data_IF_182860319872
#
_entry.id   IF_182860319872
#
_cell.length_a   1.000
_cell.length_b   1.000
_cell.length_c   1.000
_cell.angle_alpha   90.00
_cell.angle_beta   90.00
_cell.angle_gamma   90.00
#
_symmetry.space_group_name_H-M   'P 1'
#
loop_
_entity.id
_entity.type
_entity.pdbx_description
1 polymer ?
#
# COMPACT_ATOMS: atom_id res chain seq x y z
N UNK A 1 -6.20 2.34 -11.36
CA UNK A 1 -7.22 2.74 -12.25
C UNK A 1 -7.05 3.62 -13.51
N UNK A 2 -6.79 4.85 -12.57
CA UNK A 2 -6.29 6.02 -13.99
C UNK A 2 -5.33 5.63 -14.60
N UNK A 3 -4.00 5.50 -14.29
CA UNK A 3 -3.02 4.84 -15.27
C UNK A 3 -3.51 3.81 -16.41
N UNK A 4 -4.14 2.85 -15.85
CA UNK A 4 -5.01 2.04 -17.08
C UNK A 4 -5.34 2.01 -17.40
N UNK A 5 -6.55 3.03 -17.67
CA UNK A 5 -7.65 3.29 -18.71
C UNK A 5 -7.36 4.83 -19.07
N UNK A 6 -6.40 5.69 -19.63
CA UNK A 6 -6.51 7.26 -19.60
C UNK A 6 -4.83 7.32 -19.56
N UNK A 7 -3.83 6.26 -19.17
CA UNK A 7 -2.50 6.87 -18.42
C UNK A 7 -1.84 7.11 -20.00
N UNK A 8 -1.73 7.23 -21.08
CA UNK A 8 -1.28 7.50 -22.66
C UNK A 8 -1.30 8.80 -22.80
N UNK A 9 -2.16 10.07 -22.21
CA UNK A 9 -1.97 11.34 -21.96
C UNK A 9 -0.82 11.74 -20.94
N UNK A 10 0.21 12.12 -21.12
CA UNK A 10 1.01 13.04 -19.99
C UNK A 10 0.66 13.32 -19.12
N UNK A 11 -0.29 14.41 -19.21
CA UNK A 11 -1.26 15.07 -18.11
C UNK A 11 -1.87 14.27 -17.04
N UNK A 12 -2.61 13.43 -17.31
CA UNK A 12 -2.95 12.47 -16.97
C UNK A 12 -2.01 11.55 -15.97
N UNK A 13 -1.09 10.75 -16.46
CA UNK A 13 0.09 10.02 -15.77
C UNK A 13 0.69 10.75 -14.66
N UNK A 14 0.80 12.40 -14.70
CA UNK A 14 1.74 13.31 -13.84
C UNK A 14 0.53 13.16 -12.53
N UNK A 15 -0.82 13.19 -13.17
CA UNK A 15 -1.95 13.50 -12.23
C UNK A 15 -2.05 12.48 -11.26
N UNK A 16 -1.85 11.39 -12.06
CA UNK A 16 -1.62 10.41 -11.67
C UNK A 16 -0.74 9.21 -10.48
N UNK A 17 0.51 9.93 -10.89
CA UNK A 17 1.89 9.90 -9.83
C UNK A 17 1.44 10.74 -9.07
N UNK A 18 1.12 12.23 -8.77
CA UNK A 18 0.75 13.13 -7.61
C UNK A 18 -0.17 12.29 -6.73
N UNK A 19 -1.50 11.93 -7.16
CA UNK A 19 -2.55 10.82 -6.69
C UNK A 19 -1.92 9.97 -5.44
N UNK A 20 -1.30 9.25 -6.08
CA UNK A 20 -0.02 8.08 -5.47
C UNK A 20 0.62 8.28 -4.92
N UNK A 21 1.58 9.56 -4.46
CA UNK A 21 2.57 10.16 -4.22
C UNK A 21 1.70 10.85 -2.64
N UNK A 22 0.82 11.42 -2.94
CA UNK A 22 0.04 12.25 -2.00
C UNK A 22 -0.66 10.81 -0.79
N UNK A 23 -1.17 9.55 -1.87
CA UNK A 23 -1.95 8.60 -1.12
C UNK A 23 -0.83 7.83 -0.24
N UNK A 24 0.71 7.75 -0.64
CA UNK A 24 1.29 6.85 0.25
C UNK A 24 1.86 7.83 0.89
N UNK A 25 2.43 9.41 0.89
CA UNK A 25 2.69 9.93 1.63
C UNK A 25 1.85 9.95 3.26
N UNK A 26 0.29 9.88 2.93
CA UNK A 26 -0.75 9.67 3.85
C UNK A 26 -0.36 7.78 4.78
N UNK A 27 -0.04 7.01 3.87
CA UNK A 27 0.09 5.76 4.38
C UNK A 27 1.12 5.17 5.09
N UNK A 28 1.92 4.96 3.79
CA UNK A 28 3.59 4.81 4.67
C UNK A 28 4.41 5.76 5.77
N UNK A 29 3.51 7.26 6.20
CA UNK A 29 3.80 8.03 6.82
C UNK A 29 3.70 7.53 8.48
N UNK A 30 3.80 8.80 9.30
CA UNK A 30 3.18 8.51 10.95
C UNK A 30 1.97 7.51 11.49
N UNK A 31 1.05 7.38 10.66
CA UNK A 31 -0.03 7.05 10.97
C UNK A 31 -0.04 5.39 11.06
N UNK A 32 0.53 4.81 10.58
CA UNK A 32 0.19 2.96 10.72
C UNK A 32 1.11 2.90 11.68
N UNK A 33 2.37 3.45 11.76
CA UNK A 33 3.69 3.09 12.21
C UNK A 33 3.43 3.47 13.77
N UNK A 34 2.18 4.80 13.61
CA UNK A 34 2.26 5.25 15.26
C UNK A 34 1.04 3.80 15.79
N UNK A 35 0.16 3.60 15.57
CA UNK A 35 -1.14 2.65 15.81
C UNK A 35 -0.19 1.26 16.57
N UNK A 36 0.78 0.95 15.39
CA UNK A 36 1.46 -0.36 15.60
C UNK A 36 2.03 -0.15 16.98
N UNK A 37 3.51 0.66 16.93
CA UNK A 37 4.11 0.93 17.69
C UNK A 37 3.13 1.16 19.26
N UNK A 38 2.08 1.54 19.50
CA UNK A 38 1.46 1.79 20.52
C UNK A 38 0.68 0.49 21.23
N UNK A 39 0.52 -0.50 20.22
CA UNK A 39 0.54 -2.12 20.60
C UNK A 39 1.25 -2.49 21.14
N UNK A 40 2.39 -2.01 21.00
CA UNK A 40 3.32 -3.29 21.90
C UNK A 40 3.96 -1.89 22.91
N UNK A 41 4.52 -2.98 24.30
CA UNK A 41 4.99 -2.72 25.59
C UNK A 41 6.28 -1.75 25.74
N UNK A 42 6.43 -0.78 26.31
CA UNK A 42 7.34 0.41 25.52
C UNK A 42 8.53 -0.20 25.57
N UNK A 43 9.30 -1.13 25.84
CA UNK A 43 10.02 -2.04 26.34
C UNK A 43 10.59 -2.54 25.02
N UNK A 44 9.72 -2.82 23.95
CA UNK A 44 9.23 -3.87 22.72
C UNK A 44 8.94 -3.18 21.53
N UNK A 45 9.10 -1.62 21.85
CA UNK A 45 8.76 -1.12 20.39
C UNK A 45 9.66 -0.86 19.55
N UNK A 46 10.88 -1.23 19.54
CA UNK A 46 11.99 -1.24 18.90
C UNK A 46 11.89 -2.69 18.13
N UNK A 47 11.52 -3.76 18.78
CA UNK A 47 11.36 -4.80 17.92
C UNK A 47 10.17 -4.84 17.03
N UNK A 48 8.85 -4.13 18.00
CA UNK A 48 7.85 -3.78 16.70
C UNK A 48 7.82 -3.13 15.62
N UNK A 49 8.94 -2.02 15.48
CA UNK A 49 9.36 -1.02 14.38
C UNK A 49 10.56 -2.37 13.71
N UNK A 50 11.02 -3.57 14.25
CA UNK A 50 11.50 -3.96 12.96
C UNK A 50 10.50 -5.11 12.75
N UNK A 51 9.75 -5.59 12.89
CA UNK A 51 9.03 -6.92 12.85
C UNK A 51 7.74 -5.38 11.63
N UNK A 52 7.37 -4.55 11.53
CA UNK A 52 6.77 -4.02 10.56
C UNK A 52 7.91 -3.43 9.66
N UNK A 53 8.80 -3.23 9.62
CA UNK A 53 10.18 -3.19 8.29
C UNK A 53 10.31 -4.06 7.67
N UNK A 54 10.11 -5.25 8.17
CA UNK A 54 10.48 -6.73 7.74
C UNK A 54 8.87 -6.65 6.85
N UNK A 55 7.82 -7.17 7.78
CA UNK A 55 6.69 -6.93 7.07
C UNK A 55 6.19 -6.20 5.82
N UNK A 56 6.89 -4.74 5.71
CA UNK A 56 6.79 -3.84 4.94
C UNK A 56 7.75 -4.51 3.28
N UNK A 57 8.80 -4.85 3.89
CA UNK A 57 10.06 -5.56 3.18
C UNK A 57 9.48 -6.47 2.20
N UNK A 58 9.22 -7.28 2.91
CA UNK A 58 8.72 -8.71 2.57
C UNK A 58 7.51 -8.38 1.34
N UNK A 59 6.12 -7.59 1.89
CA UNK A 59 5.56 -7.46 1.15
C UNK A 59 5.65 -7.32 0.02
N UNK A 60 7.04 -5.81 -0.12
CA UNK A 60 7.30 -4.83 -1.22
C UNK A 60 8.11 -5.65 -2.38
N UNK A 61 8.92 -6.88 -1.45
CA UNK A 61 9.69 -8.10 -2.36
C UNK A 61 8.88 -8.96 -3.07
N UNK A 62 7.47 -9.62 -2.82
CA UNK A 62 6.55 -10.44 -3.07
C UNK A 62 5.98 -9.43 -4.10
N UNK A 63 5.26 -8.74 -3.74
CA UNK A 63 4.31 -7.79 -4.67
C UNK A 63 5.11 -7.45 -5.93
N UNK A 64 6.25 -6.74 -5.64
CA UNK A 64 7.36 -6.16 -6.79
C UNK A 64 7.57 -7.82 -7.67
N UNK A 65 7.55 -8.89 -7.04
CA UNK A 65 7.76 -10.26 -7.56
C UNK A 65 6.83 -10.63 -8.46
N UNK A 66 5.37 -10.13 -8.22
CA UNK A 66 4.06 -11.09 -8.42
C UNK A 66 3.90 -9.76 -9.70
N UNK A 67 3.90 -8.71 -9.69
CA UNK A 67 3.84 -7.76 -10.90
C UNK A 67 4.57 -7.95 -11.91
N UNK A 68 5.94 -8.15 -11.79
CA UNK A 68 7.31 -8.56 -12.48
C UNK A 68 6.77 -9.90 -13.50
N UNK A 69 5.88 -11.05 -12.78
CA UNK A 69 5.65 -12.21 -13.48
C UNK A 69 4.16 -12.21 -14.13
N UNK A 70 3.40 -11.22 -13.71
CA UNK A 70 2.10 -10.69 -14.79
C UNK A 70 3.03 -10.07 -16.33
N UNK A 71 3.60 -9.35 -15.88
CA UNK A 71 3.79 -8.17 -16.91
C UNK A 71 4.75 -9.11 -18.30
N UNK A 72 5.40 -10.26 -17.40
CA UNK A 72 6.45 -10.83 -18.22
C UNK A 72 5.21 -12.26 -18.68
N UNK A 73 4.00 -12.76 -18.00
CA UNK A 73 3.34 -13.48 -18.70
C UNK A 73 2.43 -13.00 -19.82
N UNK A 74 1.99 -12.16 -19.66
CA UNK A 74 1.41 -11.41 -21.27
C UNK A 74 2.14 -10.99 -22.26
N UNK A 75 3.29 -11.20 -21.89
CA UNK A 75 4.59 -10.95 -23.55
C UNK A 75 4.50 -8.94 -23.50
N UNK A 76 5.32 -8.78 -24.66
CA UNK A 76 5.23 -7.79 -25.03
C UNK A 76 4.46 -6.44 -25.30
N UNK A 77 4.21 -5.31 -24.46
CA UNK A 77 3.04 -4.50 -25.19
C UNK A 77 2.28 -3.33 -23.63
N UNK A 78 1.36 -2.78 -24.21
CA UNK A 78 0.95 -1.83 -23.36
C UNK A 78 -0.17 -2.66 -22.54
N UNK A 79 -0.84 -3.48 -23.31
CA UNK A 79 -1.91 -4.46 -22.74
C UNK A 79 -1.03 -5.11 -21.03
N UNK A 80 0.19 -5.60 -21.27
CA UNK A 80 0.56 -5.99 -19.59
C UNK A 80 0.43 -5.18 -18.64
N UNK A 81 1.28 -4.21 -18.81
CA UNK A 81 1.46 -2.86 -17.92
C UNK A 81 -0.02 -2.64 -17.53
N UNK A 82 -1.30 -2.35 -18.62
CA UNK A 82 -2.49 -2.32 -18.04
C UNK A 82 -3.22 -3.16 -16.82
N UNK A 83 -2.93 -4.49 -17.36
CA UNK A 83 -3.26 -5.91 -16.62
C UNK A 83 -2.79 -5.72 -15.17
N UNK A 84 -1.35 -4.97 -15.31
CA UNK A 84 -0.67 -4.99 -13.63
C UNK A 84 -1.46 -3.91 -13.15
N UNK A 85 -1.44 -2.82 -13.62
CA UNK A 85 -2.00 -1.11 -12.83
C UNK A 85 -3.80 -2.16 -12.60
N UNK A 86 -4.34 -3.12 -12.94
CA UNK A 86 -6.05 -3.35 -12.77
C UNK A 86 -5.66 -4.15 -11.63
N UNK A 87 -4.87 -5.25 -11.47
CA UNK A 87 -4.74 -5.80 -10.43
C UNK A 87 -4.27 -5.33 -9.30
N UNK A 88 -3.11 -3.92 -9.07
CA UNK A 88 -3.03 -3.01 -7.87
C UNK A 88 -3.88 -2.32 -7.70
N UNK A 89 -5.08 -2.00 -8.68
CA UNK A 89 -6.33 -1.21 -8.30
C UNK A 89 -7.03 -2.26 -8.05
N UNK A 90 -7.38 -3.13 -7.86
CA UNK A 90 -8.44 -4.33 -7.18
C UNK A 90 -7.32 -4.31 -5.85
N UNK A 91 -6.62 -4.67 -5.59
CA UNK A 91 -5.97 -5.43 -4.28
C UNK A 91 -5.99 -3.68 -3.12
N UNK A 92 -5.63 -2.49 -4.09
CA UNK A 92 -5.88 -1.41 -3.29
C UNK A 92 -6.99 -1.48 -2.85
N UNK A 93 -8.18 -1.93 -3.34
CA UNK A 93 -9.43 -1.70 -3.00
C UNK A 93 -9.61 -2.40 -1.98
N UNK A 94 -9.13 -3.72 -2.21
CA UNK A 94 -9.12 -4.69 -0.78
C UNK A 94 -9.14 -4.44 0.26
N UNK A 95 -7.57 -3.82 0.34
CA UNK A 95 -6.97 -3.57 1.56
C UNK A 95 -7.42 -2.59 2.04
N UNK A 96 -8.18 -1.36 1.19
CA UNK A 96 -9.43 -0.26 1.70
C UNK A 96 -10.40 -0.73 2.11
N UNK A 97 -11.02 -1.77 1.80
CA UNK A 97 -12.12 -2.32 2.46
C UNK A 97 -11.75 -3.41 3.72
N UNK A 98 -10.73 -3.95 3.78
CA UNK A 98 -9.96 -4.57 5.01
C UNK A 98 -9.37 -3.66 5.88
N UNK A 99 -9.21 -2.36 5.91
CA UNK A 99 -8.90 -0.94 6.88
C UNK A 99 -10.05 -0.61 7.41
N UNK A 100 -11.30 -0.89 6.70
CA UNK A 100 -12.61 -0.66 7.18
C UNK A 100 -12.75 -0.92 8.44
N UNK A 101 -12.85 -2.79 8.90
CA UNK A 101 -12.22 -3.58 9.77
C UNK A 101 -11.77 -2.76 11.37
N UNK A 102 -10.48 -1.71 11.00
CA UNK A 102 -9.83 -1.46 11.95
C UNK A 102 -10.21 -1.26 13.22
N UNK A 103 -10.04 -1.26 14.22
CA UNK A 103 -10.43 -0.97 15.62
C UNK A 103 -10.21 0.94 15.76
N UNK A 104 -11.29 1.90 15.58
CA UNK A 104 -11.87 3.00 15.73
C UNK A 104 -11.00 3.66 16.66
N UNK A 105 -10.24 4.88 16.50
CA UNK A 105 -9.32 5.97 17.16
C UNK A 105 -10.23 5.43 18.69
N UNK A 106 -11.49 5.41 18.96
CA UNK A 106 -11.93 5.42 20.20
C UNK A 106 -11.66 4.59 21.19
N UNK A 107 -11.86 3.08 20.67
CA UNK A 107 -11.08 2.03 21.10
C UNK A 107 -9.06 2.26 21.29
N UNK A 108 -8.76 2.45 20.54
CA UNK A 108 -7.84 2.41 20.73
C UNK A 108 -7.01 3.49 22.28
N UNK A 109 -7.66 4.73 22.02
CA UNK A 109 -7.79 5.65 23.29
C UNK A 109 -7.92 4.69 25.08
N UNK A 110 -9.04 3.51 24.60
CA UNK A 110 -9.08 3.13 26.34
C UNK A 110 -8.39 2.35 26.42
N UNK A 111 -7.25 1.77 25.37
CA UNK A 111 -6.12 0.77 25.77
C UNK A 111 -5.01 1.43 26.36
N UNK A 112 -4.93 2.50 26.51
CA UNK A 112 -3.79 3.62 26.83
C UNK A 112 -4.57 4.03 27.82
N UNK A 113 -5.37 3.89 28.91
CA UNK A 113 -5.89 4.22 29.90
C UNK A 113 -5.61 2.86 31.13
#
# INVERSE_FOLDING_TARGET
MIFAIIGYQFSFFILSGLLIGLGLSSLLGAPVRYIMINEFPESERASGQGLININTSTGQLVGGALIGAVIASMGEGIVAYESAYLILAVSAFLITFLALGLKGRSAELKMLR
#
